data_IF_416586850414
#
_entry.id   IF_416586850414
#
_cell.length_a   1.000
_cell.length_b   1.000
_cell.length_c   1.000
_cell.angle_alpha   90.00
_cell.angle_beta   90.00
_cell.angle_gamma   90.00
#
_symmetry.space_group_name_H-M   'P 1'
#
loop_
_entity.id
_entity.type
_entity.pdbx_description
1 polymer ?
#
# COMPACT_ATOMS: atom_id res chain seq x y z
N UNK A 1 14.16 37.25 12.65
CA UNK A 1 15.16 36.07 12.28
C UNK A 1 14.27 35.04 12.27
N UNK A 2 13.72 34.90 10.53
CA UNK A 2 12.92 34.04 10.35
C UNK A 2 13.38 32.66 10.08
N UNK A 3 13.32 31.54 10.76
CA UNK A 3 13.86 29.99 10.88
C UNK A 3 12.64 29.48 10.08
N UNK A 4 13.15 29.66 8.64
CA UNK A 4 12.20 28.77 7.73
C UNK A 4 12.46 27.31 8.06
N UNK A 5 11.17 26.81 8.82
CA UNK A 5 11.12 25.29 8.74
C UNK A 5 11.32 24.72 7.47
N UNK A 6 12.28 23.75 7.57
CA UNK A 6 12.17 22.59 6.49
C UNK A 6 11.03 21.92 6.50
N UNK A 7 9.97 21.98 5.68
CA UNK A 7 8.81 21.41 5.94
C UNK A 7 9.11 20.30 4.81
N UNK A 8 9.65 19.26 5.96
CA UNK A 8 9.49 17.50 5.29
C UNK A 8 8.49 17.68 4.33
N UNK A 9 8.72 17.46 3.17
CA UNK A 9 7.91 16.75 2.12
C UNK A 9 7.44 15.61 2.27
N UNK A 10 6.11 15.42 3.26
CA UNK A 10 5.49 14.30 3.31
C UNK A 10 4.76 13.59 1.85
N UNK A 11 5.62 12.70 0.97
CA UNK A 11 5.79 12.20 -0.65
C UNK A 11 4.06 11.95 -0.22
N UNK A 12 3.65 12.32 -1.53
CA UNK A 12 2.54 11.17 -1.84
C UNK A 12 2.53 10.08 -2.02
N UNK A 13 1.32 9.45 -1.25
CA UNK A 13 1.49 7.49 -1.11
C UNK A 13 1.78 7.16 -2.56
N UNK A 14 0.32 8.01 -3.50
CA UNK A 14 0.80 7.33 -4.89
C UNK A 14 1.28 8.53 -5.53
N UNK A 15 2.08 8.44 -6.53
CA UNK A 15 2.19 9.33 -7.80
C UNK A 15 1.50 9.53 -8.94
N UNK A 16 0.19 8.68 -9.07
CA UNK A 16 -0.28 8.93 -9.78
C UNK A 16 -1.47 9.77 -9.90
N UNK A 17 -2.05 10.60 -8.79
CA UNK A 17 -3.07 11.64 -8.47
C UNK A 17 -2.12 12.96 -8.35
N UNK A 18 -0.71 12.60 -7.79
CA UNK A 18 0.48 13.54 -8.01
C UNK A 18 0.76 13.82 -10.11
N UNK A 19 0.69 13.26 -10.43
CA UNK A 19 0.78 13.51 -12.05
C UNK A 19 -0.60 13.97 -12.59
N UNK A 20 -2.22 13.38 -12.22
CA UNK A 20 -3.17 14.24 -12.60
C UNK A 20 -3.32 15.24 -12.10
N UNK A 21 -2.88 16.04 -11.19
CA UNK A 21 -3.27 17.38 -10.37
C UNK A 21 -2.11 18.29 -11.82
N UNK A 22 -0.73 17.78 -11.56
CA UNK A 22 0.40 18.63 -12.13
C UNK A 22 -0.09 19.10 -13.74
N UNK A 23 -0.81 17.74 -14.59
CA UNK A 23 -1.39 17.75 -16.17
C UNK A 23 -2.21 18.51 -16.23
N UNK A 24 -3.59 18.83 -15.11
CA UNK A 24 -4.51 19.73 -14.64
C UNK A 24 -4.43 21.26 -14.87
N UNK A 25 -3.19 21.61 -14.38
CA UNK A 25 -2.66 22.90 -14.25
C UNK A 25 -3.00 23.45 -12.47
N UNK A 26 -3.68 21.99 -11.95
CA UNK A 26 -3.77 22.28 -10.68
C UNK A 26 -2.41 22.99 -9.50
N UNK A 27 -2.57 23.72 -8.61
CA UNK A 27 -1.15 23.66 -7.77
C UNK A 27 -1.06 22.30 -7.37
N UNK A 28 0.64 21.92 -6.89
CA UNK A 28 1.08 20.28 -6.25
C UNK A 28 0.22 20.57 -4.79
N UNK A 29 -1.18 21.28 -4.36
CA UNK A 29 -1.29 21.71 -2.86
C UNK A 29 -2.37 20.91 -2.74
N UNK A 30 -3.01 19.88 -3.39
CA UNK A 30 -4.08 18.91 -3.03
C UNK A 30 -3.26 17.66 -1.91
N UNK A 31 -3.87 18.65 -0.39
CA UNK A 31 -3.38 17.68 1.35
C UNK A 31 -3.47 16.38 0.70
N UNK A 32 -1.93 16.35 1.41
CA UNK A 32 -1.36 14.76 1.35
C UNK A 32 -2.37 14.23 2.64
N UNK A 33 -3.00 13.07 2.45
CA UNK A 33 -3.51 12.23 3.83
C UNK A 33 -5.02 12.29 3.47
N UNK A 34 -5.19 13.11 1.96
CA UNK A 34 -6.77 12.89 1.70
C UNK A 34 -7.94 11.92 2.75
N UNK A 35 -8.77 12.01 3.35
CA UNK A 35 -9.54 10.67 4.12
C UNK A 35 -9.64 9.57 3.20
N UNK A 36 -10.31 9.86 1.91
CA UNK A 36 -10.23 8.61 0.69
C UNK A 36 -9.35 7.80 0.39
N UNK A 37 -7.85 8.51 0.37
CA UNK A 37 -6.49 8.15 0.11
C UNK A 37 -6.56 6.82 1.34
N UNK A 38 -6.13 7.61 2.52
CA UNK A 38 -6.28 6.53 3.58
C UNK A 38 -7.43 5.19 3.67
N UNK A 39 -8.98 5.58 3.58
CA UNK A 39 -9.37 4.64 3.79
C UNK A 39 -9.12 3.83 2.66
N UNK A 40 -9.36 4.20 1.31
CA UNK A 40 -8.79 3.30 0.23
C UNK A 40 -7.65 2.90 0.46
N UNK A 41 -6.59 3.35 0.72
CA UNK A 41 -5.27 2.13 1.08
C UNK A 41 -5.70 1.27 1.97
N UNK A 42 -6.21 1.73 3.07
CA UNK A 42 -6.74 0.44 4.21
C UNK A 42 -7.78 -0.47 3.83
N UNK A 43 -8.49 -0.09 3.07
CA UNK A 43 -9.84 -1.14 2.62
C UNK A 43 -8.82 -2.14 1.57
N UNK A 44 -7.79 -1.56 0.81
CA UNK A 44 -7.19 -2.76 -0.22
C UNK A 44 -6.48 -3.62 0.12
N UNK A 45 -5.69 -2.84 1.64
CA UNK A 45 -4.66 -4.03 2.37
C UNK A 45 -5.49 -4.87 3.67
N UNK A 46 -6.98 -4.87 3.96
CA UNK A 46 -7.49 -5.74 4.51
C UNK A 46 -8.63 -6.89 2.84
N UNK A 47 -8.68 -5.89 2.19
CA UNK A 47 -9.75 -6.69 1.37
C UNK A 47 -8.77 -7.84 0.26
N UNK A 48 -7.54 -7.27 -0.08
CA UNK A 48 -6.68 -8.35 -0.99
C UNK A 48 -6.05 -9.83 -0.35
N UNK A 49 -6.22 -9.90 1.00
CA UNK A 49 -5.85 -11.03 2.17
C UNK A 49 -7.25 -11.72 1.86
N UNK A 50 -7.98 -11.41 2.46
CA UNK A 50 -9.28 -11.30 2.73
C UNK A 50 -9.69 -12.11 1.57
N UNK A 51 -10.13 -11.92 0.43
CA UNK A 51 -10.61 -12.33 -0.58
C UNK A 51 -9.60 -13.51 -1.10
N UNK A 52 -8.31 -14.15 -0.91
CA UNK A 52 -7.41 -14.44 -1.05
C UNK A 52 -7.81 -15.68 -0.22
N UNK A 53 -7.68 -15.81 0.98
CA UNK A 53 -8.32 -16.35 2.09
C UNK A 53 -9.91 -17.15 1.94
N UNK A 54 -10.83 -16.25 1.65
CA UNK A 54 -12.07 -17.02 1.07
C UNK A 54 -11.62 -17.86 0.03
N UNK A 55 -11.22 -17.51 -1.05
CA UNK A 55 -11.10 -18.53 -2.16
C UNK A 55 -10.96 -19.28 -1.78
N UNK A 56 -9.66 -19.37 -0.91
CA UNK A 56 -8.80 -20.59 -0.70
C UNK A 56 -9.85 -21.58 0.28
N UNK A 57 -10.31 -21.18 1.15
CA UNK A 57 -11.41 -21.87 2.44
C UNK A 57 -12.28 -21.91 1.99
N UNK A 58 -12.88 -21.47 1.19
CA UNK A 58 -14.93 -21.29 1.41
C UNK A 58 -14.58 -22.30 -0.55
N UNK A 59 -13.95 -22.71 -0.98
CA UNK A 59 -14.10 -23.63 -1.43
C UNK A 59 -14.54 -24.77 -0.82
N UNK A 60 -13.98 -25.32 0.46
CA UNK A 60 -14.19 -26.29 0.67
C UNK A 60 -15.16 -26.74 1.95
N UNK A 61 -16.46 -25.52 2.44
CA UNK A 61 -17.23 -25.17 3.25
C UNK A 61 -18.50 -24.83 3.01
N UNK A 62 -19.79 -25.23 3.04
CA UNK A 62 -21.16 -25.07 2.56
C UNK A 62 -21.66 -24.69 3.38
N UNK A 63 -22.84 -23.62 3.25
CA UNK A 63 -23.83 -22.56 3.99
C UNK A 63 -23.37 -22.27 5.42
N UNK A 64 -23.91 -22.16 6.51
CA UNK A 64 -23.52 -21.80 7.43
C UNK A 64 -22.44 -22.00 8.26
N UNK A 65 -21.67 -22.60 7.75
CA UNK A 65 -20.04 -23.07 8.04
C UNK A 65 -19.32 -21.96 7.59
N UNK A 66 -19.42 -21.31 6.53
CA UNK A 66 -18.92 -20.77 5.57
C UNK A 66 -19.51 -19.05 6.26
N UNK A 67 -20.11 -18.62 6.46
CA UNK A 67 -20.10 -17.84 7.14
C UNK A 67 -19.74 -17.44 8.53
N UNK A 68 -19.63 -18.46 9.49
CA UNK A 68 -18.59 -18.31 10.49
C UNK A 68 -17.32 -18.16 10.25
N UNK A 69 -16.80 -18.97 9.15
CA UNK A 69 -15.45 -19.77 8.84
C UNK A 69 -14.63 -17.73 8.27
N UNK A 70 -15.97 -17.24 7.65
CA UNK A 70 -15.56 -15.62 6.69
C UNK A 70 -15.31 -14.63 8.13
N UNK A 71 -16.16 -15.11 8.98
CA UNK A 71 -15.74 -13.91 10.84
C UNK A 71 -14.39 -14.08 11.21
N UNK A 72 -13.99 -15.64 11.60
CA UNK A 72 -12.73 -15.70 11.53
C UNK A 72 -12.05 -15.58 11.11
N UNK A 73 -11.96 -15.36 9.82
CA UNK A 73 -10.93 -15.17 8.74
C UNK A 73 -10.73 -13.65 8.84
N UNK A 74 -12.11 -12.68 9.29
CA UNK A 74 -11.50 -11.38 9.34
C UNK A 74 -10.61 -11.04 10.30
N UNK A 75 -10.98 -11.71 11.68
CA UNK A 75 -10.37 -11.66 12.83
C UNK A 75 -8.67 -12.30 12.32
N UNK A 76 -8.59 -13.38 11.84
CA UNK A 76 -7.39 -13.94 11.50
C UNK A 76 -6.47 -12.99 10.76
N UNK A 77 -6.89 -12.17 9.73
CA UNK A 77 -6.38 -11.31 9.19
C UNK A 77 -6.14 -10.06 9.68
N UNK A 78 -7.05 -9.17 10.56
CA UNK A 78 -6.31 -8.57 11.52
C UNK A 78 -5.41 -8.92 12.68
N UNK A 79 -5.54 -9.78 13.21
CA UNK A 79 -4.12 -10.00 13.89
C UNK A 79 -2.97 -10.71 13.03
N UNK A 80 -2.97 -10.96 11.86
CA UNK A 80 -1.69 -11.26 11.41
C UNK A 80 -1.38 -9.90 10.67
N UNK A 81 -2.19 -8.76 10.62
CA UNK A 81 -1.65 -7.35 10.20
C UNK A 81 -0.48 -6.91 11.62
N UNK A 82 -1.57 -7.15 12.48
CA UNK A 82 -1.33 -6.48 13.49
C UNK A 82 0.40 -7.07 14.09
N UNK A 83 0.33 -8.52 13.83
CA UNK A 83 2.14 -9.34 14.06
C UNK A 83 3.17 -8.73 12.71
N UNK A 84 2.42 -8.43 11.96
CA UNK A 84 3.07 -8.29 10.61
C UNK A 84 4.12 -7.08 10.98
N UNK A 85 2.97 -5.91 11.47
CA UNK A 85 3.14 -4.27 11.81
C UNK A 85 4.15 -4.56 13.04
N UNK A 86 4.08 -5.06 13.98
CA UNK A 86 4.84 -5.01 15.13
C UNK A 86 5.98 -5.92 14.76
N UNK A 87 6.03 -6.90 14.24
CA UNK A 87 7.20 -7.15 13.82
C UNK A 87 8.13 -6.51 13.18
N UNK A 88 7.58 -6.14 12.01
CA UNK A 88 8.64 -4.74 11.11
C UNK A 88 8.88 -3.47 11.96
N UNK A 89 8.40 -3.12 12.87
CA UNK A 89 8.31 -2.19 13.83
C UNK A 89 9.44 -2.52 14.64
N UNK A 90 9.30 -3.53 15.08
CA UNK A 90 10.84 -4.22 15.90
C UNK A 90 12.32 -4.58 15.16
N UNK A 91 11.71 -4.55 13.63
CA UNK A 91 13.18 -4.99 12.80
C UNK A 91 13.44 -3.50 12.68
N UNK A 92 12.76 -2.42 12.15
CA UNK A 92 13.05 -0.86 12.13
C UNK A 92 14.12 -0.56 13.14
N UNK A 93 13.74 -0.57 14.64
CA UNK A 93 14.34 -0.43 15.61
C UNK A 93 15.39 -0.84 15.83
N UNK A 94 16.17 -2.17 15.41
CA UNK A 94 16.88 -2.75 15.63
C UNK A 94 18.05 -2.07 14.51
N UNK A 95 17.20 -1.96 13.31
CA UNK A 95 18.45 -1.52 11.99
C UNK A 95 18.56 -0.26 12.54
N UNK A 96 17.42 0.81 12.77
CA UNK A 96 18.06 2.03 13.27
C UNK A 96 19.26 1.84 14.45
N UNK A 97 19.02 1.30 15.73
CA UNK A 97 20.07 1.11 16.52
C UNK A 97 21.48 0.73 16.26
N UNK A 98 21.20 -0.11 14.86
CA UNK A 98 22.94 -0.89 14.57
C UNK A 98 23.09 0.71 13.27
N UNK A 99 22.48 2.02 13.19
CA UNK A 99 22.71 2.76 12.19
C UNK A 99 22.97 2.42 11.18
N UNK A 100 22.20 1.57 10.81
CA UNK A 100 21.91 1.17 8.84
C UNK A 100 21.02 2.02 8.37
N UNK A 101 19.95 2.42 9.30
CA UNK A 101 19.04 3.32 8.59
C UNK A 101 19.01 4.48 8.80
N UNK A 102 19.87 5.41 9.18
CA UNK A 102 20.06 6.45 9.61
C UNK A 102 19.41 7.88 8.68
N UNK A 103 19.05 7.40 8.07
CA UNK A 103 18.32 8.27 6.72
C UNK A 103 16.55 8.10 5.90
N UNK A 104 16.30 7.04 6.67
CA UNK A 104 15.02 6.68 5.90
C UNK A 104 14.16 6.89 7.27
N UNK A 105 12.58 7.60 6.39
CA UNK A 105 11.51 7.38 7.48
C UNK A 105 10.72 6.25 8.03
N UNK A 106 10.87 6.19 8.88
CA UNK A 106 10.13 4.59 9.78
C UNK A 106 8.75 4.29 9.22
N UNK A 107 7.80 5.19 8.86
CA UNK A 107 7.13 5.04 8.02
C UNK A 107 6.68 4.57 6.65
N UNK A 108 7.86 5.20 5.58
CA UNK A 108 7.72 4.33 4.38
C UNK A 108 8.76 3.26 4.36
N UNK A 109 9.39 2.35 5.36
CA UNK A 109 10.15 1.12 5.15
C UNK A 109 8.62 0.44 6.03
N UNK A 110 7.91 0.62 6.45
CA UNK A 110 6.05 0.17 7.01
C UNK A 110 5.46 0.16 5.39
N UNK A 111 5.25 0.85 4.75
CA UNK A 111 4.48 1.18 3.97
C UNK A 111 4.92 0.42 2.68
N UNK A 112 6.44 0.30 2.57
CA UNK A 112 7.24 -0.49 1.51
C UNK A 112 6.85 -1.89 1.73
N UNK A 113 6.90 -2.40 3.19
CA UNK A 113 6.69 -3.95 3.51
C UNK A 113 5.01 -4.48 3.21
N UNK A 114 4.30 -3.54 3.67
CA UNK A 114 2.91 -3.84 3.32
C UNK A 114 2.27 -3.79 1.78
N UNK A 115 2.90 -2.93 1.46
CA UNK A 115 2.84 -2.79 -0.29
C UNK A 115 3.59 -4.08 -1.07
N UNK A 116 4.57 -4.64 -0.16
CA UNK A 116 5.18 -5.71 -0.92
C UNK A 116 4.37 -6.99 -0.39
N UNK A 117 4.02 -7.19 0.78
CA UNK A 117 2.97 -8.21 0.90
C UNK A 117 1.68 -8.18 -0.07
N UNK A 118 1.15 -7.06 0.06
CA UNK A 118 -0.50 -7.20 -0.70
C UNK A 118 0.14 -7.65 -2.34
N UNK A 119 1.07 -7.28 -2.76
CA UNK A 119 1.27 -7.33 -4.22
C UNK A 119 1.77 -8.72 -4.16
N UNK A 120 1.92 -9.94 -2.93
CA UNK A 120 2.67 -10.88 -3.09
C UNK A 120 0.94 -11.42 -3.01
N UNK A 121 0.24 -11.57 -2.30
CA UNK A 121 -1.19 -11.92 -2.13
C UNK A 121 -1.87 -11.51 -3.71
N UNK A 122 -1.71 -10.67 -4.20
CA UNK A 122 -2.41 -10.12 -5.20
C UNK A 122 -1.71 -10.85 -6.75
N UNK A 123 -0.71 -11.18 -6.28
CA UNK A 123 0.13 -12.48 -7.67
C UNK A 123 -0.24 -13.67 -7.43
N UNK A 124 -0.83 -14.28 -6.20
CA UNK A 124 -1.42 -15.56 -6.14
C UNK A 124 -2.77 -15.39 -6.47
N UNK A 125 -3.41 -14.55 -6.20
CA UNK A 125 -4.81 -14.15 -6.60
C UNK A 125 -4.79 -13.82 -8.28
N UNK A 126 -3.80 -13.54 -9.18
CA UNK A 126 -3.89 -13.56 -10.40
C UNK A 126 -3.60 -14.21 -10.98
N UNK A 127 -3.38 -15.78 -9.74
CA UNK A 127 -2.92 -17.14 -11.09
C UNK A 127 -3.92 -17.89 -10.95
N UNK A 128 -5.02 -17.80 -9.51
CA UNK A 128 -6.01 -18.48 -9.16
C UNK A 128 -7.43 -18.46 -10.39
N UNK A 129 -7.90 -19.46 -11.19
CA UNK A 129 -9.06 -19.79 -11.75
C UNK A 129 -10.41 -19.13 -11.13
N UNK A 130 -10.60 -18.15 -10.55
CA UNK A 130 -11.58 -17.45 -9.92
C UNK A 130 -12.22 -16.15 -10.33
N UNK A 131 -13.08 -15.82 -10.47
CA UNK A 131 -13.52 -14.37 -10.29
C UNK A 131 -12.84 -13.31 -9.92
N UNK A 132 -12.09 -13.73 -8.95
CA UNK A 132 -11.83 -13.04 -7.72
C UNK A 132 -9.72 -12.69 -8.24
N UNK A 133 -9.53 -12.99 -9.62
CA UNK A 133 -8.61 -12.76 -9.95
C UNK A 133 -8.24 -11.71 -10.70
N UNK A 134 -9.43 -10.88 -10.93
CA UNK A 134 -9.77 -9.79 -11.61
C UNK A 134 -9.38 -8.53 -10.23
N UNK A 135 -9.57 -8.95 -9.26
CA UNK A 135 -9.07 -8.03 -7.90
C UNK A 135 -7.81 -8.17 -8.06
N UNK A 136 -6.77 -9.00 -8.50
CA UNK A 136 -5.25 -9.01 -8.30
C UNK A 136 -5.06 -8.21 -9.75
N UNK A 137 -5.11 -8.82 -11.10
CA UNK A 137 -4.98 -8.21 -11.96
C UNK A 137 -5.24 -6.54 -12.22
N UNK A 138 -5.71 -6.36 -11.11
CA UNK A 138 -6.30 -4.70 -11.44
C UNK A 138 -5.14 -3.76 -10.09
N UNK A 139 -4.85 -4.46 -9.15
CA UNK A 139 -3.96 -4.20 -8.34
C UNK A 139 -2.66 -4.12 -8.71
N UNK A 140 -2.12 -5.03 -9.91
CA UNK A 140 -0.89 -4.98 -10.51
C UNK A 140 -1.27 -3.80 -11.52
N UNK A 141 -2.33 -3.03 -12.42
CA UNK A 141 -2.69 -2.13 -13.02
C UNK A 141 -2.49 -1.13 -12.49
N UNK A 142 -3.07 -0.96 -11.11
CA UNK A 142 -2.77 0.55 -10.24
C UNK A 142 -0.93 0.63 -9.75
N UNK A 143 -0.52 -0.72 -9.45
CA UNK A 143 0.71 -0.35 -9.43
C UNK A 143 1.57 -0.35 -10.48
N UNK A 144 1.55 -0.44 -11.41
CA UNK A 144 2.31 -0.13 -12.62
C UNK A 144 1.66 1.16 -13.06
N UNK A 145 0.76 1.13 -13.09
CA UNK A 145 0.16 2.87 -13.61
C UNK A 145 1.08 3.94 -12.71
N UNK A 146 1.45 3.52 -11.21
CA UNK A 146 1.67 4.50 -10.00
C UNK A 146 3.09 5.00 -10.01
N UNK A 147 3.99 3.27 -10.29
CA UNK A 147 5.31 3.05 -11.36
C UNK A 147 5.50 4.00 -12.06
N UNK A 148 4.73 3.95 -13.53
CA UNK A 148 4.70 4.54 -14.31
C UNK A 148 4.80 6.04 -14.13
N UNK A 149 4.01 6.72 -13.46
CA UNK A 149 3.89 8.42 -12.96
C UNK A 149 4.97 8.92 -11.94
N UNK A 150 5.52 7.61 -11.36
CA UNK A 150 6.89 7.90 -10.10
C UNK A 150 7.70 8.16 -11.41
N UNK A 151 7.97 7.17 -12.72
CA UNK A 151 9.21 7.98 -13.33
C UNK A 151 9.24 8.53 -13.87
N UNK A 152 8.23 9.19 -14.12
CA UNK A 152 7.37 10.12 -15.26
C UNK A 152 7.86 11.71 -14.45
N UNK A 153 6.96 11.75 -12.93
CA UNK A 153 7.55 12.72 -12.06
C UNK A 153 9.35 13.07 -11.81
N UNK A 154 9.62 12.00 -11.90
CA UNK A 154 11.10 12.08 -11.49
C UNK A 154 12.08 12.56 -13.20
N UNK A 155 11.58 11.81 -14.02
CA UNK A 155 12.18 12.76 -15.24
C UNK A 155 11.75 14.25 -15.64
N UNK A 156 10.80 14.65 -15.09
CA UNK A 156 10.51 16.10 -15.21
C UNK A 156 10.77 17.30 -14.46
N UNK A 157 11.22 16.21 -13.22
CA UNK A 157 11.90 17.59 -12.58
C UNK A 157 13.36 17.34 -12.66
N UNK A 158 13.65 16.35 -12.90
CA UNK A 158 15.48 16.33 -13.47
C UNK A 158 15.61 17.30 -14.39
N UNK A 159 14.51 17.34 -15.07
CA UNK A 159 14.52 18.16 -16.64
C UNK A 159 14.63 19.82 -15.78
N UNK A 160 14.26 20.13 -15.11
CA UNK A 160 13.66 21.51 -14.64
C UNK A 160 15.16 21.89 -14.04
N UNK A 161 16.06 21.09 -13.12
CA UNK A 161 17.26 21.48 -12.13
C UNK A 161 18.69 21.35 -13.16
N UNK A 162 18.37 21.60 -14.36
CA UNK A 162 19.73 21.72 -15.26
C UNK A 162 19.36 22.96 -16.35
#
# INVERSE_FOLDING_TARGET
>A
MTTTRSKIAVGFYFSLPRLLNKIAGRGSHFSEGGFFETYLGSLVVLLIPYFFLVDLVMNHSGGWLAFVTSIVLLFAIWIFWLVVLYSNWVMIEVLHRLGLLRGMAERHMQDILVGLIITFFASELSILNSWVRWIGILWFMIVATNLAAAFWLALTEMRRGG
#
